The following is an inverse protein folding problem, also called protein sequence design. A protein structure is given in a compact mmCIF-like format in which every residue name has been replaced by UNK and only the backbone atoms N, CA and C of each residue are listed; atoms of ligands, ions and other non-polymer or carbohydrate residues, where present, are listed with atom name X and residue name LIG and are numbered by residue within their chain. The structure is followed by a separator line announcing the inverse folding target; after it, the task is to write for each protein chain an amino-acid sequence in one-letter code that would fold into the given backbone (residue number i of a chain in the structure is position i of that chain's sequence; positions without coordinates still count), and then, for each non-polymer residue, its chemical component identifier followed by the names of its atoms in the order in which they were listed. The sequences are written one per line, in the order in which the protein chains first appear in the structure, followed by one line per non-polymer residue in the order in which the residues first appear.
data_IF_738782991610
#
_entry.id   IF_738782991610
#
_cell.length_a   1.000
_cell.length_b   1.000
_cell.length_c   1.000
_cell.angle_alpha   90.00
_cell.angle_beta   90.00
_cell.angle_gamma   90.00
#
_symmetry.space_group_name_H-M   'P 1'
#
loop_
_entity.id
_entity.type
_entity.pdbx_description
1 polymer ?
#
# COMPACT_ATOMS: atom_id res chain seq x y z
N UNK A 1 -19.69 -2.87 14.48
CA UNK A 1 -19.81 -3.44 13.08
C UNK A 1 -18.71 -4.86 12.95
N UNK A 2 -17.72 -4.75 13.88
CA UNK A 2 -17.09 -6.32 14.20
C UNK A 2 -17.87 -7.48 14.32
N UNK A 3 -19.08 -7.54 14.29
CA UNK A 3 -20.14 -8.80 14.68
C UNK A 3 -21.17 -8.93 13.57
N UNK A 4 -21.35 -7.58 12.51
CA UNK A 4 -21.65 -7.38 11.65
C UNK A 4 -21.44 -8.31 10.66
N UNK A 5 -21.87 -9.58 9.89
CA UNK A 5 -21.41 -10.29 8.62
C UNK A 5 -22.31 -10.14 7.65
N UNK A 6 -22.11 -9.76 6.20
CA UNK A 6 -23.10 -10.25 4.76
C UNK A 6 -23.44 -11.48 5.05
N UNK A 7 -24.74 -12.07 5.08
CA UNK A 7 -25.49 -13.39 4.90
C UNK A 7 -24.76 -13.98 2.97
N UNK A 8 -24.75 -12.68 1.62
CA UNK A 8 -24.56 -12.77 1.29
C UNK A 8 -23.04 -13.14 0.58
N UNK A 9 -22.25 -12.73 1.10
CA UNK A 9 -20.88 -12.03 0.99
C UNK A 9 -20.08 -12.32 2.19
N UNK A 10 -19.75 -13.18 2.86
CA UNK A 10 -18.93 -12.94 4.36
C UNK A 10 -18.06 -12.42 4.26
N UNK A 11 -16.86 -12.59 2.98
CA UNK A 11 -15.62 -11.87 3.01
C UNK A 11 -16.10 -10.23 3.17
N UNK A 12 -16.81 -9.59 2.57
CA UNK A 12 -16.79 -8.38 2.35
C UNK A 12 -17.32 -7.70 3.72
N UNK A 13 -16.43 -6.42 3.83
CA UNK A 13 -16.46 -5.59 4.91
C UNK A 13 -16.58 -4.41 4.80
N UNK A 14 -17.56 -3.98 5.83
CA UNK A 14 -17.72 -2.74 5.92
C UNK A 14 -16.73 -1.29 6.09
N UNK A 15 -16.90 -1.00 5.17
CA UNK A 15 -15.77 0.48 4.54
C UNK A 15 -16.33 1.46 5.03
N UNK A 16 -15.27 2.79 5.70
CA UNK A 16 -16.19 4.16 5.64
C UNK A 16 -15.60 4.89 4.63
N UNK A 17 -16.24 5.50 3.52
CA UNK A 17 -16.15 6.15 2.70
C UNK A 17 -15.60 7.70 3.07
N UNK A 18 -14.35 8.36 1.89
CA UNK A 18 -13.92 10.02 2.21
C UNK A 18 -15.57 10.76 2.33
N UNK A 19 -16.63 10.28 1.63
CA UNK A 19 -17.87 10.96 1.71
C UNK A 19 -18.71 10.96 2.93
N UNK A 20 -18.05 10.33 4.12
CA UNK A 20 -18.59 9.57 5.15
C UNK A 20 -19.44 8.43 5.16
N UNK A 21 -20.17 8.25 4.02
CA UNK A 21 -21.04 7.11 3.70
C UNK A 21 -20.13 5.51 4.33
N UNK A 22 -20.77 4.54 4.66
CA UNK A 22 -20.50 3.32 4.76
C UNK A 22 -20.99 2.63 3.79
N UNK A 23 -19.98 1.74 2.92
CA UNK A 23 -20.29 0.37 2.12
C UNK A 23 -19.71 -0.26 2.31
N UNK A 24 -20.05 -1.44 1.80
CA UNK A 24 -19.75 -3.49 2.06
C UNK A 24 -18.58 -3.48 0.71
N UNK A 25 -17.39 -3.73 1.10
CA UNK A 25 -16.66 -3.60 0.11
C UNK A 25 -15.74 -4.70 0.32
N UNK A 26 -14.44 -4.61 -0.38
CA UNK A 26 -13.14 -4.85 -0.39
C UNK A 26 -11.91 -4.01 -0.55
N UNK A 27 -10.89 -3.80 -0.34
CA UNK A 27 -9.79 -2.97 -0.58
C UNK A 27 -8.89 -3.45 -1.86
N UNK A 28 -9.21 -1.72 -2.47
CA UNK A 28 -7.55 -2.38 -3.60
C UNK A 28 -6.61 -2.31 -3.26
N UNK A 29 -5.60 -2.92 -3.71
CA UNK A 29 -4.00 -2.05 -2.95
C UNK A 29 -3.10 -2.64 -4.30
N UNK A 30 -2.51 -1.82 -4.86
CA UNK A 30 -1.39 -2.19 -6.07
C UNK A 30 -0.44 -1.46 -5.98
N UNK A 31 1.07 -1.80 -6.34
CA UNK A 31 2.24 -1.31 -6.28
C UNK A 31 2.46 -1.20 -7.66
N UNK A 32 2.89 0.62 -8.33
CA UNK A 32 3.04 1.23 -9.15
C UNK A 32 4.56 1.01 -9.61
N UNK A 33 5.47 0.59 -10.89
CA UNK A 33 6.81 1.07 -10.94
C UNK A 33 6.77 2.28 -11.56
N UNK A 34 7.16 3.37 -10.96
CA UNK A 34 6.93 4.85 -11.30
C UNK A 34 8.12 5.21 -12.54
N UNK A 35 8.96 4.70 -12.98
CA UNK A 35 9.73 4.79 -13.92
C UNK A 35 9.27 4.28 -15.44
N UNK A 36 8.78 2.56 -15.43
CA UNK A 36 7.85 2.49 -16.33
C UNK A 36 6.44 2.22 -16.19
N UNK A 37 5.78 2.78 -15.35
CA UNK A 37 4.27 2.96 -15.15
C UNK A 37 3.11 1.42 -14.92
N UNK A 38 4.68 0.40 -14.66
CA UNK A 38 4.06 -1.20 -14.92
C UNK A 38 3.36 -1.56 -13.47
N UNK A 39 2.18 -1.84 -13.20
CA UNK A 39 1.28 -2.34 -12.17
C UNK A 39 2.41 -3.55 -11.62
N UNK A 40 3.49 -3.67 -10.55
CA UNK A 40 4.34 -4.72 -9.91
C UNK A 40 3.59 -5.59 -8.94
N UNK A 41 2.62 -5.32 -8.11
CA UNK A 41 1.43 -5.66 -7.49
C UNK A 41 0.57 -5.38 -7.73
N UNK A 42 -0.33 -6.08 -7.23
CA UNK A 42 -2.10 -5.97 -7.06
C UNK A 42 -2.98 -7.32 -6.31
N UNK A 43 -3.47 -6.44 -5.07
CA UNK A 43 -4.04 -7.15 -4.26
C UNK A 43 -5.64 -6.87 -3.85
N UNK A 44 -6.10 -7.82 -3.35
CA UNK A 44 -7.30 -7.87 -2.25
C UNK A 44 -7.59 -7.71 -1.10
N UNK A 45 -7.59 -6.83 -0.32
CA UNK A 45 -7.48 -6.95 1.19
C UNK A 45 -8.99 -6.69 1.63
N UNK A 46 -9.33 -6.92 2.82
CA UNK A 46 -10.68 -6.97 3.60
C UNK A 46 -10.81 -5.22 3.60
N UNK A 47 -11.79 -4.95 3.60
CA UNK A 47 -12.26 -3.18 3.62
C UNK A 47 -11.93 -2.45 5.21
N UNK A 48 -11.76 -3.24 5.93
CA UNK A 48 -11.54 -2.84 7.63
C UNK A 48 -10.09 -3.06 7.73
N UNK A 49 -8.81 -3.76 6.70
CA UNK A 49 -7.82 -3.67 6.98
C UNK A 49 -6.63 -2.43 7.07
N UNK A 50 -6.43 -1.73 7.53
CA UNK A 50 -5.36 -0.54 7.56
C UNK A 50 -4.37 -0.61 6.36
N UNK A 51 -3.83 0.32 6.37
CA UNK A 51 -3.01 -0.22 5.09
C UNK A 51 -1.40 -0.29 5.66
N UNK A 52 -1.25 -0.04 7.05
CA UNK A 52 -0.02 -0.61 7.82
C UNK A 52 -0.01 -2.38 8.02
N UNK A 53 -1.48 -2.30 7.92
CA UNK A 53 -1.51 -4.10 7.83
C UNK A 53 -1.65 -5.02 6.63
N UNK A 54 -1.64 -3.95 5.63
CA UNK A 54 -1.93 -4.78 3.81
C UNK A 54 -0.73 -4.85 3.49
N UNK A 55 0.76 -3.54 3.55
CA UNK A 55 1.29 -3.33 2.99
C UNK A 55 2.22 -4.42 2.90
N UNK A 56 2.82 -5.53 3.53
CA UNK A 56 3.49 -6.94 3.90
C UNK A 56 3.39 -7.45 2.88
N UNK A 57 2.50 -7.75 3.14
CA UNK A 57 1.19 -8.50 1.80
C UNK A 57 1.76 -8.38 0.72
N UNK A 58 1.31 -6.77 0.14
CA UNK A 58 1.98 -6.14 -0.85
C UNK A 58 2.82 -6.16 -1.82
N UNK A 59 3.38 -5.50 -0.72
CA UNK A 59 5.31 -5.72 -0.90
C UNK A 59 6.07 -7.05 -1.57
N UNK A 60 5.73 -8.11 -0.63
CA UNK A 60 5.16 -9.72 -0.88
C UNK A 60 5.07 -10.11 -2.44
N UNK A 61 4.00 -9.79 -2.96
CA UNK A 61 3.52 -9.82 -3.96
C UNK A 61 4.27 -9.08 -5.13
N UNK A 62 5.26 -8.06 -4.94
CA UNK A 62 5.58 -7.29 -5.33
C UNK A 62 7.19 -7.54 -5.77
N UNK A 63 7.48 -8.06 -4.62
CA UNK A 63 9.09 -9.15 -4.77
C UNK A 63 8.57 -10.40 -5.47
N UNK A 64 7.19 -11.39 -5.18
CA UNK A 64 7.43 -12.00 -6.29
C UNK A 64 7.15 -11.78 -7.50
N UNK A 65 6.34 -10.87 -8.00
CA UNK A 65 6.48 -10.45 -9.81
C UNK A 65 7.75 -10.15 -9.92
N UNK A 66 8.64 -9.67 -9.27
CA UNK A 66 9.92 -8.64 -9.88
C UNK A 66 10.92 -9.58 -10.09
N UNK A 67 10.89 -10.90 -8.98
CA UNK A 67 11.60 -12.38 -9.12
C UNK A 67 11.66 -12.58 -10.39
N UNK A 68 10.60 -12.97 -10.68
CA UNK A 68 10.04 -13.97 -12.13
C UNK A 68 10.56 -13.22 -13.52
N UNK A 69 11.16 -12.21 -13.05
CA UNK A 69 12.34 -11.19 -14.03
C UNK A 69 13.45 -10.61 -13.60
N UNK A 70 14.05 -11.39 -12.61
CA UNK A 70 15.18 -10.79 -12.13
C UNK A 70 15.62 -9.82 -11.85
N UNK A 71 14.52 -8.83 -11.40
CA UNK A 71 14.43 -8.03 -10.92
C UNK A 71 13.77 -7.20 -9.60
N UNK A 72 13.98 -8.67 -9.05
CA UNK A 72 13.69 -8.58 -7.45
C UNK A 72 14.70 -7.42 -6.64
N UNK A 73 14.54 -6.28 -5.57
CA UNK A 73 15.34 -5.89 -5.16
C UNK A 73 15.41 -6.68 -3.96
N UNK A 74 16.64 -6.64 -3.40
CA UNK A 74 17.69 -6.78 -2.22
C UNK A 74 18.77 -6.20 -1.38
N UNK A 75 18.31 -6.47 -0.32
CA UNK A 75 19.45 -5.58 0.99
C UNK A 75 20.60 -4.78 0.35
N UNK A 76 21.16 -5.60 -0.60
CA UNK A 76 23.03 -4.55 -1.40
C UNK A 76 21.98 -4.08 -2.74
N UNK A 77 21.03 -4.01 -3.32
CA UNK A 77 20.31 -3.28 -4.11
C UNK A 77 19.24 -3.17 -4.24
N UNK A 78 18.23 -1.96 -2.64
CA UNK A 78 17.36 -1.78 -2.82
C UNK A 78 16.28 -0.99 -3.30
N UNK A 79 15.41 -1.01 -3.67
CA UNK A 79 14.18 -0.72 -4.39
C UNK A 79 13.78 0.89 -3.53
N UNK A 80 13.61 1.81 -4.11
CA UNK A 80 12.69 2.75 -3.28
C UNK A 80 11.15 2.23 -3.31
N UNK A 81 10.77 2.68 -1.90
CA UNK A 81 9.34 2.59 -1.38
C UNK A 81 8.64 4.00 -1.33
N UNK A 82 7.67 4.19 -2.27
CA UNK A 82 7.16 5.55 -2.00
C UNK A 82 5.53 5.46 -1.70
N UNK A 83 5.59 5.59 -0.19
CA UNK A 83 3.98 5.73 0.19
C UNK A 83 3.46 6.66 0.99
N UNK A 84 2.21 6.68 1.11
CA UNK A 84 1.29 7.88 1.85
C UNK A 84 1.49 7.78 3.18
N UNK A 85 0.97 8.60 3.89
CA UNK A 85 0.67 8.45 5.30
C UNK A 85 -0.34 7.58 5.62
N UNK A 86 -1.14 6.78 5.04
CA UNK A 86 -1.66 5.97 5.80
C UNK A 86 -0.92 4.48 6.23
N UNK A 87 0.23 4.44 5.37
CA UNK A 87 1.04 2.88 5.52
C UNK A 87 2.00 3.32 6.46
N UNK A 88 2.18 4.70 7.09
CA UNK A 88 3.50 5.00 8.14
C UNK A 88 3.09 4.32 9.42
N UNK A 89 3.77 3.32 10.03
CA UNK A 89 4.03 2.81 11.18
C UNK A 89 5.04 2.80 11.69
N UNK A 90 5.79 2.45 12.71
CA UNK A 90 6.92 2.66 14.01
C UNK A 90 7.65 1.04 13.30
N UNK A 91 6.41 0.29 13.68
CA UNK A 91 6.97 -1.29 13.40
C UNK A 91 7.12 -1.18 12.22
N UNK A 92 6.19 -1.28 10.78
CA UNK A 92 6.67 -1.05 9.55
C UNK A 92 7.75 -0.39 9.02
N UNK A 93 8.08 0.75 9.49
CA UNK A 93 9.34 1.21 9.32
C UNK A 93 10.45 0.45 10.00
N UNK A 94 10.58 -0.09 10.92
CA UNK A 94 11.16 -1.17 11.69
C UNK A 94 12.00 -2.17 10.55
N UNK A 95 10.54 -3.19 10.40
CA UNK A 95 10.64 -4.24 9.92
C UNK A 95 11.30 -4.05 8.09
N UNK A 96 10.68 -2.98 7.55
CA UNK A 96 11.55 -2.69 6.78
C UNK A 96 13.35 -2.23 6.54
N UNK A 97 13.79 -1.64 7.43
CA UNK A 97 14.96 -0.91 7.80
C UNK A 97 15.93 -2.07 7.57
N UNK A 98 16.80 -1.55 6.62
CA UNK A 98 17.97 -2.50 5.92
C UNK A 98 17.57 -3.62 5.25
N UNK A 99 16.31 -3.75 4.88
CA UNK A 99 15.99 -4.42 3.97
C UNK A 99 16.12 -4.37 2.84
N UNK A 100 14.89 -5.13 1.74
CA UNK A 100 15.27 -5.14 0.37
C UNK A 100 14.51 -3.02 -0.06
N UNK A 101 13.78 -2.66 0.88
CA UNK A 101 12.29 -1.73 0.16
C UNK A 101 13.37 -0.49 1.20
N UNK A 102 13.59 0.39 0.23
CA UNK A 102 14.26 1.52 1.03
C UNK A 102 12.60 2.44 1.16
N UNK A 103 12.61 3.12 2.55
CA UNK A 103 11.16 3.54 2.87
C UNK A 103 11.57 4.95 2.17
N UNK A 104 10.39 5.55 1.97
CA UNK A 104 9.89 7.00 1.72
C UNK A 104 8.46 7.68 2.19
N UNK A 105 7.98 7.46 2.83
CA UNK A 105 6.63 6.64 3.69
C UNK A 105 6.24 8.09 4.53
N UNK A 106 5.36 9.03 4.06
CA UNK A 106 4.78 10.49 4.52
C UNK A 106 4.24 9.85 5.49
N UNK A 107 4.87 10.98 7.02
CA UNK A 107 4.26 11.27 8.36
C UNK A 107 3.24 11.77 8.90
N UNK A 108 2.12 11.22 9.49
CA UNK A 108 1.15 12.10 10.23
C UNK A 108 1.65 13.22 10.73
N UNK A 109 1.98 14.70 11.22
CA UNK A 109 2.00 15.43 11.69
C UNK A 109 1.55 15.23 13.19
N UNK A 110 2.48 15.01 14.49
CA UNK A 110 2.16 14.73 15.52
C UNK A 110 2.51 15.93 16.06
N UNK A 111 1.65 15.98 17.38
CA UNK A 111 1.70 17.19 18.38
C UNK A 111 2.44 16.67 19.62
N UNK A 112 3.37 17.36 20.06
CA UNK A 112 4.50 16.58 20.89
C UNK A 112 5.06 15.82 20.25
N UNK A 113 6.22 15.69 21.65
CA UNK A 113 7.64 14.63 21.37
C UNK A 113 7.33 13.07 21.49
N UNK A 114 7.78 12.58 20.73
CA UNK A 114 7.94 11.35 20.43
C UNK A 114 8.36 10.35 21.04
N UNK A 115 8.09 9.52 22.13
CA UNK A 115 8.36 8.70 23.28
C UNK A 115 8.74 7.39 22.80
N UNK A 116 9.57 7.01 22.50
CA UNK A 116 10.77 6.13 22.16
C UNK A 116 10.60 5.15 23.09
N UNK A 117 10.39 4.46 24.79
CA UNK A 117 10.42 3.51 25.24
C UNK A 117 11.33 2.88 25.13
N UNK A 118 12.71 3.31 24.68
CA UNK A 118 13.62 1.65 24.55
C UNK A 118 14.11 1.48 23.34
N UNK A 119 13.03 1.84 22.49
CA UNK A 119 13.05 1.24 20.82
C UNK A 119 13.89 2.00 19.99
N UNK A 120 14.91 1.88 20.18
CA UNK A 120 16.47 2.58 19.63
C UNK A 120 16.03 2.31 18.22
N UNK A 121 15.72 0.93 17.57
CA UNK A 121 15.57 0.82 16.66
C UNK A 121 14.51 1.22 15.67
N UNK A 122 13.42 1.14 16.01
CA UNK A 122 12.51 1.99 15.60
C UNK A 122 12.26 3.63 15.45
N UNK A 123 13.69 3.97 16.62
CA UNK A 123 13.72 5.35 16.47
C UNK A 123 14.64 5.62 14.90
N UNK A 124 15.76 4.72 15.07
CA UNK A 124 16.32 4.56 13.79
C UNK A 124 15.60 4.71 12.81
N UNK A 125 14.91 3.83 12.06
CA UNK A 125 14.02 3.59 11.03
C UNK A 125 13.27 4.91 11.26
N UNK A 126 12.23 5.60 11.73
CA UNK A 126 11.68 6.36 11.50
C UNK A 126 12.34 7.97 10.97
N UNK A 127 13.94 7.98 11.90
CA UNK A 127 14.63 9.11 11.37
C UNK A 127 15.58 9.19 10.27
N UNK A 128 15.39 7.77 9.67
CA UNK A 128 16.44 7.52 8.55
C UNK A 128 14.81 7.71 7.01
N UNK A 129 13.60 7.51 7.39
CA UNK A 129 12.56 7.70 6.66
C UNK A 129 12.79 8.85 6.68
N UNK A 130 13.07 9.92 6.98
CA UNK A 130 12.29 11.65 7.91
C UNK A 130 13.32 12.07 6.87
N UNK A 131 15.00 11.68 7.28
CA UNK A 131 16.00 12.31 6.64
C UNK A 131 15.58 11.89 4.91
N UNK A 132 15.95 10.41 4.59
CA UNK A 132 15.15 10.48 2.89
C UNK A 132 14.21 11.40 2.44
N UNK A 133 13.36 11.59 3.09
CA UNK A 133 12.12 12.40 2.64
C UNK A 133 12.71 13.81 2.63
N UNK A 134 12.94 14.47 3.38
CA UNK A 134 14.01 15.80 2.85
C UNK A 134 14.42 16.25 1.71
N UNK A 135 14.52 15.04 0.87
CA UNK A 135 15.31 15.13 -0.58
C UNK A 135 14.61 15.27 -1.58
N UNK A 136 15.36 15.96 -2.31
CA UNK A 136 14.89 16.93 -4.01
C UNK A 136 13.83 15.16 -4.64
N UNK A 137 14.76 14.04 -4.44
CA UNK A 137 14.02 12.86 -5.34
C UNK A 137 13.01 12.87 -4.68
N UNK A 138 12.87 12.51 -3.42
CA UNK A 138 11.38 12.25 -3.00
C UNK A 138 10.68 12.92 -2.69
N UNK A 139 10.64 14.15 -3.01
CA UNK A 139 9.45 15.53 -3.92
C UNK A 139 9.23 15.27 -4.89
N UNK A 140 10.33 14.41 -5.57
CA UNK A 140 9.90 14.05 -6.95
C UNK A 140 9.19 12.94 -7.87
N UNK A 141 9.60 11.76 -6.55
CA UNK A 141 9.01 10.95 -6.35
C UNK A 141 7.22 10.68 -5.88
N UNK A 142 7.00 11.63 -5.01
CA UNK A 142 6.11 11.72 -4.19
C UNK A 142 5.05 12.59 -5.66
N UNK A 143 5.48 13.51 -6.62
CA UNK A 143 4.44 14.29 -7.24
C UNK A 143 4.40 12.83 -8.26
N UNK A 144 5.01 12.13 -8.94
CA UNK A 144 5.19 11.26 -9.60
C UNK A 144 4.16 9.74 -9.52
N UNK A 145 4.14 9.27 -7.59
CA UNK A 145 3.10 8.72 -7.39
C UNK A 145 1.91 9.42 -7.29
N UNK A 146 1.79 10.48 -7.05
CA UNK A 146 0.54 11.10 -6.92
C UNK A 146 -0.45 11.03 -8.52
N UNK A 147 0.49 11.16 -9.42
CA UNK A 147 0.01 11.29 -11.05
C UNK A 147 -0.39 10.27 -11.44
N UNK A 148 0.90 8.88 -11.30
CA UNK A 148 1.05 7.72 -11.96
C UNK A 148 -0.01 6.71 -11.06
N UNK A 149 -0.21 6.53 -9.71
CA UNK A 149 -1.37 6.17 -9.05
C UNK A 149 -2.66 6.14 -8.68
N UNK A 150 -2.51 7.52 -8.66
CA UNK A 150 -4.02 8.22 -8.82
C UNK A 150 -4.68 7.62 -10.65
N UNK A 151 -3.75 7.85 -11.31
CA UNK A 151 -4.42 7.73 -12.67
C UNK A 151 -4.24 6.08 -13.14
N UNK A 152 -3.79 5.46 -12.54
CA UNK A 152 -3.98 3.85 -12.51
C UNK A 152 -4.73 3.05 -11.80
N UNK A 153 -5.46 3.89 -10.44
CA UNK A 153 -6.52 3.60 -10.16
C UNK A 153 -7.94 4.16 -10.49
N UNK A 154 -7.85 5.40 -11.41
CA UNK A 154 -8.74 5.63 -11.76
C UNK A 154 -9.22 5.17 -12.99
N UNK A 155 -8.13 4.65 -14.13
CA UNK A 155 -8.71 3.82 -15.12
C UNK A 155 -8.74 2.14 -14.90
N UNK A 156 -8.12 1.80 -13.63
CA UNK A 156 -8.93 0.34 -13.16
C UNK A 156 -10.53 0.04 -12.75
N UNK A 157 -10.77 1.23 -12.00
CA UNK A 157 -11.93 1.18 -10.98
C UNK A 157 -12.89 2.06 -12.34
N UNK A 158 -12.58 3.26 -13.01
CA UNK A 158 -13.60 3.40 -13.56
C UNK A 158 -13.74 3.05 -14.74
N UNK A 159 -12.83 3.14 -15.80
CA UNK A 159 -12.37 2.62 -17.04
C UNK A 159 -12.51 0.90 -17.22
N UNK A 160 -12.14 0.61 -16.18
CA UNK A 160 -12.59 -0.98 -15.68
C UNK A 160 -13.59 -1.42 -15.43
N UNK A 161 -14.40 -0.25 -14.78
CA UNK A 161 -16.07 -1.17 -13.85
C UNK A 161 -15.81 -1.35 -12.71
N UNK A 162 -14.31 -1.14 -11.69
CA UNK A 162 -14.17 -2.12 -10.95
C UNK A 162 -14.57 -1.59 -9.67
N UNK A 163 -15.43 -0.41 -9.58
CA UNK A 163 -15.90 0.54 -8.40
C UNK A 163 -16.91 -0.56 -7.77
N UNK A 164 -17.86 -1.02 -8.86
CA UNK A 164 -19.05 -2.20 -7.95
C UNK A 164 -18.37 -3.21 -8.65
N UNK A 165 -18.70 -4.66 -8.32
CA UNK A 165 -18.80 -5.96 -8.41
C UNK A 165 -19.81 -6.77 -7.73
N UNK A 166 -20.29 -7.99 -9.00
CA UNK A 166 -21.07 -8.53 -8.41
C UNK A 166 -20.67 -9.94 -7.71
N UNK A 167 -18.98 -10.14 -8.27
CA UNK A 167 -18.21 -11.05 -7.20
C UNK A 167 -18.20 -11.08 -5.88
N UNK A 168 -18.07 -12.49 -5.17
CA UNK A 168 -18.16 -12.73 -3.86
C UNK A 168 -16.99 -13.61 -3.60
N UNK A 169 -16.34 -12.85 -2.28
CA UNK A 169 -15.45 -13.60 -1.53
C UNK A 169 -13.93 -12.64 -2.71
N UNK A 170 -12.74 -12.78 -1.38
CA UNK A 170 -11.66 -12.35 -1.86
C UNK A 170 -11.26 -12.82 -3.23
N UNK A 171 -10.76 -13.83 -3.07
CA UNK A 171 -10.29 -14.61 -4.23
C UNK A 171 -10.62 -14.36 -6.00
N UNK A 172 -12.33 -14.58 -5.86
CA UNK A 172 -12.67 -13.66 -7.37
C UNK A 172 -13.09 -12.20 -7.94
N UNK A 173 -12.88 -11.82 -6.35
CA UNK A 173 -12.22 -10.48 -7.30
C UNK A 173 -11.18 -9.92 -7.23
N UNK A 174 -10.57 -10.88 -6.27
CA UNK A 174 -8.93 -10.81 -6.92
C UNK A 174 -8.15 -10.72 -7.96
N UNK A 175 -9.10 -12.14 -8.77
CA UNK A 175 -9.00 -12.57 -9.98
C UNK A 175 -9.50 -11.67 -11.04
N UNK A 176 -10.41 -10.67 -11.04
CA UNK A 176 -10.99 -9.48 -11.56
C UNK A 176 -9.93 -8.68 -11.64
N UNK A 177 -9.60 -7.98 -10.45
CA UNK A 177 -9.01 -7.24 -10.30
C UNK A 177 -7.32 -7.68 -10.76
N UNK A 178 -6.72 -8.43 -10.85
CA UNK A 178 -5.84 -8.72 -11.60
C UNK A 178 -5.43 -9.70 -12.93
N UNK A 179 -6.61 -9.48 -13.55
CA UNK A 179 -6.94 -9.33 -15.24
C UNK A 179 -7.30 -8.01 -15.63
N UNK A 180 -7.89 -7.13 -14.52
CA UNK A 180 -7.92 -6.03 -15.18
C UNK A 180 -6.35 -5.16 -14.82
N UNK A 181 -5.69 -5.54 -14.46
CA UNK A 181 -4.48 -5.03 -14.27
C UNK A 181 -3.42 -5.53 -15.09
N UNK A 182 -3.16 -6.23 -15.64
CA UNK A 182 -2.83 -7.37 -16.85
C UNK A 182 -2.78 -6.41 -17.62
#
# INVERSE_FOLDING_TARGET
NADWQSETDPAARIAKMKDGRTRLGYKPEHAVDLDSEVIVAARIHLADQGDTQTLPDTLAHAEAMLDLIGAAPTPADPAELIADTGYHSRAGLKALEGGAWKTRISEKQQKGFARWQGDDAARRAVYNNRTRLKSRVARAAFKLRGEKVERSFAHILDVGALRRTWLRGVFNVEKRYTIQVA
#
